data_IF_136645132446
#
_entry.id   IF_136645132446
#
_cell.length_a   1.000
_cell.length_b   1.000
_cell.length_c   1.000
_cell.angle_alpha   90.00
_cell.angle_beta   90.00
_cell.angle_gamma   90.00
#
_symmetry.space_group_name_H-M   'P 1'
#
loop_
_entity.id
_entity.type
_entity.pdbx_description
1 polymer ?
#
# COMPACT_ATOMS: atom_id res chain seq x y z
N UNK A 1 -20.61 4.87 19.48
CA UNK A 1 -19.07 4.55 18.92
C UNK A 1 -19.09 4.69 17.19
N UNK A 2 -18.84 5.36 16.63
CA UNK A 2 -18.20 5.27 15.31
C UNK A 2 -17.93 4.02 14.62
N UNK A 3 -18.51 3.07 14.70
CA UNK A 3 -18.42 2.08 13.88
C UNK A 3 -17.59 2.25 12.90
N UNK A 4 -15.97 1.12 12.46
CA UNK A 4 -15.57 1.34 11.94
C UNK A 4 -15.77 -0.41 10.53
N UNK A 5 -16.00 -0.62 9.47
CA UNK A 5 -16.27 -1.42 8.69
C UNK A 5 -14.62 -2.58 8.86
N UNK A 6 -15.12 -3.55 8.83
CA UNK A 6 -13.82 -4.70 8.95
C UNK A 6 -14.70 -5.99 7.78
N UNK A 7 -15.58 -6.05 7.13
CA UNK A 7 -15.95 -6.76 6.33
C UNK A 7 -16.06 -6.06 4.75
N UNK A 8 -15.45 -4.69 4.73
CA UNK A 8 -15.44 -4.18 3.33
C UNK A 8 -14.31 -3.23 3.30
N UNK A 9 -14.51 -3.03 1.84
CA UNK A 9 -13.11 -2.10 1.75
C UNK A 9 -14.07 -0.84 1.42
N UNK A 10 -13.37 0.79 2.05
CA UNK A 10 -14.73 1.99 1.82
C UNK A 10 -13.82 2.70 1.24
N UNK A 11 -14.90 3.14 0.30
CA UNK A 11 -14.49 4.35 -0.64
C UNK A 11 -14.15 5.77 -0.11
N UNK A 12 -13.57 6.71 -1.04
CA UNK A 12 -13.57 8.42 -1.03
C UNK A 12 -14.15 8.69 -0.13
N UNK A 13 -15.48 8.75 -0.48
CA UNK A 13 -16.54 9.02 0.50
C UNK A 13 -16.80 8.58 1.60
N UNK A 14 -16.29 7.79 2.00
CA UNK A 14 -16.86 6.96 3.66
C UNK A 14 -16.20 7.24 4.29
N UNK A 15 -14.58 6.80 3.59
CA UNK A 15 -13.75 7.14 4.59
C UNK A 15 -13.34 8.67 4.87
N UNK A 16 -14.21 9.49 4.29
CA UNK A 16 -13.57 11.02 5.13
C UNK A 16 -15.17 11.26 5.99
N UNK A 17 -16.05 10.36 5.58
CA UNK A 17 -17.66 10.41 6.61
C UNK A 17 -17.12 9.99 7.95
N UNK A 18 -16.44 8.42 7.91
CA UNK A 18 -15.82 7.75 9.16
C UNK A 18 -14.48 8.40 9.90
N UNK A 19 -13.65 9.51 9.07
CA UNK A 19 -12.31 10.31 9.63
C UNK A 19 -13.60 11.74 10.69
N UNK A 20 -14.41 12.60 9.60
CA UNK A 20 -15.43 13.04 10.11
C UNK A 20 -15.86 12.82 11.72
N UNK A 21 -16.47 11.71 11.47
CA UNK A 21 -17.24 11.33 12.52
C UNK A 21 -16.01 10.89 13.90
N UNK A 22 -15.47 10.33 13.37
CA UNK A 22 -14.07 9.82 14.13
C UNK A 22 -13.66 11.55 15.13
N UNK A 23 -13.30 12.47 14.40
CA UNK A 23 -13.11 13.66 14.76
C UNK A 23 -13.91 14.29 15.43
N UNK A 24 -15.06 14.12 15.38
CA UNK A 24 -16.51 14.73 15.85
C UNK A 24 -16.49 14.43 17.19
N UNK A 25 -16.55 12.74 17.22
CA UNK A 25 -16.72 11.92 18.80
C UNK A 25 -15.47 12.41 19.59
N UNK A 26 -14.35 12.28 19.16
CA UNK A 26 -13.15 12.70 20.34
C UNK A 26 -12.32 13.61 19.68
N UNK A 27 -12.84 15.62 19.63
CA UNK A 27 -12.24 16.56 19.69
C UNK A 27 -11.23 16.89 20.05
N UNK A 28 -11.25 16.07 21.07
CA UNK A 28 -9.99 16.17 22.71
C UNK A 28 -9.01 15.55 22.11
N UNK A 29 -8.98 14.59 21.01
CA UNK A 29 -8.10 13.44 20.73
C UNK A 29 -7.40 13.50 19.20
N UNK A 30 -8.15 13.77 18.73
CA UNK A 30 -8.08 13.85 16.91
C UNK A 30 -8.64 15.38 16.02
N UNK A 31 -7.90 15.73 15.73
CA UNK A 31 -7.77 16.58 14.41
C UNK A 31 -7.10 16.61 13.25
N UNK A 32 -8.54 16.83 11.90
CA UNK A 32 -8.31 16.63 10.59
C UNK A 32 -7.57 18.03 9.88
N UNK A 33 -6.72 17.53 9.33
CA UNK A 33 -5.85 18.69 7.83
C UNK A 33 -5.80 17.94 6.81
N UNK A 34 -6.09 18.74 5.59
CA UNK A 34 -5.61 18.77 4.33
C UNK A 34 -4.15 18.59 4.52
N UNK A 35 -3.79 17.82 4.01
CA UNK A 35 -1.81 17.93 3.39
C UNK A 35 -1.46 18.40 1.82
N UNK A 36 -2.57 17.73 1.46
CA UNK A 36 -2.63 18.35 -0.02
C UNK A 36 -3.76 17.58 -1.26
N UNK A 37 -3.90 17.68 -2.29
CA UNK A 37 -4.87 17.17 -2.93
C UNK A 37 -3.97 16.03 -4.12
N UNK A 38 -4.49 14.95 -4.85
CA UNK A 38 -4.44 13.93 -6.01
C UNK A 38 -4.32 14.36 -6.67
N UNK A 39 -3.80 13.95 -7.93
CA UNK A 39 -4.11 14.06 -9.50
C UNK A 39 -5.43 14.44 -9.87
N UNK A 40 -6.41 13.92 -9.58
CA UNK A 40 -7.64 14.33 -10.01
C UNK A 40 -8.43 15.08 -8.53
N UNK A 41 -7.76 16.18 -8.02
CA UNK A 41 -7.99 16.94 -6.99
C UNK A 41 -9.18 16.38 -5.87
N UNK A 42 -8.76 15.10 -4.85
CA UNK A 42 -9.05 14.44 -4.06
C UNK A 42 -8.07 15.27 -3.24
N UNK A 43 -8.72 15.51 -1.73
CA UNK A 43 -8.13 15.94 -0.68
C UNK A 43 -7.35 14.66 0.07
N UNK A 44 -6.38 14.79 0.38
CA UNK A 44 -5.80 13.85 1.25
C UNK A 44 -5.58 14.21 2.70
N UNK A 45 -6.14 13.96 3.12
CA UNK A 45 -6.59 13.69 4.69
C UNK A 45 -5.45 13.58 5.89
N UNK A 46 -4.83 14.13 6.58
CA UNK A 46 -4.01 13.89 7.59
C UNK A 46 -4.81 13.55 9.09
N UNK A 47 -4.42 12.69 9.65
CA UNK A 47 -5.20 12.73 11.02
C UNK A 47 -4.46 12.58 11.95
N UNK A 48 -4.20 14.22 12.64
CA UNK A 48 -3.20 14.22 14.04
C UNK A 48 -3.95 13.86 15.65
N UNK A 49 -3.95 12.54 15.85
CA UNK A 49 -3.83 11.93 16.58
C UNK A 49 -3.32 12.00 18.39
N UNK A 50 -3.66 12.76 19.20
CA UNK A 50 -2.43 12.76 20.58
C UNK A 50 -3.71 13.64 21.45
N UNK A 51 -3.78 13.20 22.89
CA UNK A 51 -4.31 14.04 23.59
C UNK A 51 -4.02 15.28 24.09
N UNK A 52 -4.83 16.54 22.93
CA UNK A 52 -4.53 17.82 23.21
C UNK A 52 -4.80 18.76 24.59
N UNK A 53 -5.15 18.20 25.49
CA UNK A 53 -5.26 18.58 26.64
C UNK A 53 -3.96 18.14 27.79
N UNK A 54 -2.86 17.27 27.29
CA UNK A 54 -1.79 17.38 27.82
C UNK A 54 -0.73 17.81 27.19
N UNK A 55 -1.05 18.73 26.26
CA UNK A 55 0.00 19.81 25.32
C UNK A 55 -0.17 19.27 23.80
N UNK A 56 0.79 20.35 22.78
CA UNK A 56 -0.21 20.74 21.54
C UNK A 56 1.18 19.37 20.99
N UNK A 57 0.68 18.62 19.61
CA UNK A 57 0.73 18.03 19.32
C UNK A 57 2.50 17.90 18.69
N UNK A 58 2.75 19.16 18.20
CA UNK A 58 4.38 19.73 17.71
C UNK A 58 5.35 19.50 18.96
N UNK A 59 4.69 19.48 20.24
CA UNK A 59 5.51 19.52 21.09
C UNK A 59 5.56 17.82 21.73
N UNK A 60 5.49 17.32 21.28
CA UNK A 60 5.33 15.88 21.58
C UNK A 60 6.17 15.10 20.76
N UNK A 61 7.23 14.37 20.48
CA UNK A 61 7.54 12.97 20.00
C UNK A 61 6.29 12.52 19.34
N UNK A 62 6.66 12.50 17.72
CA UNK A 62 5.79 11.87 16.62
C UNK A 62 5.97 11.00 16.16
N UNK A 63 5.18 10.06 15.84
CA UNK A 63 5.08 8.75 14.83
C UNK A 63 4.17 9.05 13.28
N UNK A 64 4.81 8.91 12.29
CA UNK A 64 4.51 9.16 11.03
C UNK A 64 3.59 7.80 10.73
N UNK A 65 2.63 7.80 10.07
CA UNK A 65 1.74 6.38 9.48
C UNK A 65 1.10 6.76 7.89
N UNK A 66 1.39 6.09 7.39
CA UNK A 66 0.64 6.45 6.00
C UNK A 66 0.58 5.30 5.34
N UNK A 67 -0.39 4.90 4.47
CA UNK A 67 -1.46 3.60 3.41
C UNK A 67 -1.54 4.31 2.37
N UNK A 68 -2.38 3.24 1.48
CA UNK A 68 -2.49 3.04 0.21
C UNK A 68 -1.70 4.30 -0.67
N UNK A 69 -0.10 3.82 -0.42
CA UNK A 69 0.83 4.67 -1.47
C UNK A 69 0.70 3.93 -3.18
N UNK A 70 0.46 2.30 -2.68
CA UNK A 70 -0.08 1.58 -4.18
C UNK A 70 -1.55 1.27 -3.30
N UNK A 71 -3.01 1.71 -5.02
CA UNK A 71 -4.13 1.76 -5.01
C UNK A 71 -4.74 0.19 -4.24
N UNK A 72 -4.02 -0.81 -5.06
CA UNK A 72 -4.40 -2.15 -4.93
C UNK A 72 -4.19 -2.74 -3.33
N UNK A 73 -3.52 -2.12 -2.16
CA UNK A 73 -3.39 -2.40 -1.42
C UNK A 73 -4.11 -1.86 -0.06
N UNK A 74 -5.46 -2.56 -0.29
CA UNK A 74 -6.44 -1.69 0.38
C UNK A 74 -6.93 -1.79 1.60
N UNK A 75 -6.31 -3.40 2.16
CA UNK A 75 -5.70 -3.55 4.03
C UNK A 75 -4.79 -2.35 4.57
N UNK A 76 -4.20 -1.71 3.63
CA UNK A 76 -3.34 -0.80 4.72
C UNK A 76 -4.13 0.39 5.05
N UNK A 77 -4.73 0.66 4.31
CA UNK A 77 -5.74 2.08 4.70
C UNK A 77 -6.79 1.26 6.16
N UNK A 78 -7.60 0.18 5.59
CA UNK A 78 -8.30 -0.42 6.61
C UNK A 78 -7.69 -0.19 8.06
N UNK A 79 -6.08 -0.56 8.40
CA UNK A 79 -5.41 -1.04 9.40
C UNK A 79 -5.09 0.32 10.17
N UNK A 80 -4.74 1.78 8.75
CA UNK A 80 -4.62 3.09 9.70
C UNK A 80 -5.90 3.43 10.28
N UNK A 81 -7.24 3.35 9.56
CA UNK A 81 -8.49 3.52 10.24
C UNK A 81 -8.98 2.74 11.45
N UNK A 82 -8.48 1.73 11.44
CA UNK A 82 -8.58 1.01 12.96
C UNK A 82 -7.54 1.45 14.21
N UNK A 83 -6.38 1.72 13.45
CA UNK A 83 -5.63 2.24 14.66
C UNK A 83 -6.10 3.64 15.35
N UNK A 84 -6.56 5.13 14.14
CA UNK A 84 -7.37 5.88 14.87
C UNK A 84 -8.12 5.30 15.79
N UNK A 85 -9.24 4.55 15.20
CA UNK A 85 -10.34 4.24 15.82
C UNK A 85 -10.07 3.62 17.17
N UNK A 86 -9.10 2.87 17.20
CA UNK A 86 -8.26 1.88 18.56
C UNK A 86 -8.07 3.14 19.57
N UNK A 87 -6.76 3.78 19.13
CA UNK A 87 -6.32 4.66 19.95
C UNK A 87 -7.62 5.65 20.68
N UNK A 88 -8.45 6.14 19.89
CA UNK A 88 -9.46 7.00 20.73
C UNK A 88 -10.45 6.73 21.01
N UNK A 89 -10.66 5.23 20.89
CA UNK A 89 -12.07 4.34 22.00
C UNK A 89 -11.54 3.36 23.30
N UNK A 90 -9.83 3.39 23.00
CA UNK A 90 -9.56 2.84 24.59
C UNK A 90 -8.26 3.81 25.14
N UNK A 91 -8.36 5.18 24.71
CA UNK A 91 -7.86 5.86 25.65
C UNK A 91 -8.78 6.56 26.91
N UNK A 92 -8.44 6.27 28.39
CA UNK A 92 -8.91 6.30 29.42
C UNK A 92 -9.46 5.09 30.24
N UNK A 93 -9.28 3.88 29.17
CA UNK A 93 -9.25 2.75 29.29
C UNK A 93 -8.30 1.14 29.31
N UNK A 94 -7.53 1.69 28.82
CA UNK A 94 -6.35 0.84 28.13
C UNK A 94 -5.32 1.81 29.02
N UNK A 95 -4.17 1.61 29.94
CA UNK A 95 -3.18 2.30 30.58
C UNK A 95 -2.04 2.62 29.43
N UNK A 96 -1.63 1.80 28.26
CA UNK A 96 -0.55 1.79 27.28
C UNK A 96 -1.07 2.58 26.47
N UNK A 97 -2.64 2.67 25.63
CA UNK A 97 -2.90 3.71 24.94
C UNK A 97 -3.22 5.24 25.55
N UNK A 98 -3.67 5.18 26.57
CA UNK A 98 -3.86 6.04 27.27
C UNK A 98 -2.29 7.17 27.51
N UNK A 99 -1.54 6.11 28.03
CA UNK A 99 0.09 7.22 28.05
C UNK A 99 0.68 7.56 26.82
N UNK A 100 0.40 6.70 25.72
CA UNK A 100 1.48 6.70 24.32
C UNK A 100 -0.01 8.17 23.70
N UNK A 101 -0.97 8.39 23.80
CA UNK A 101 -1.48 9.69 23.22
C UNK A 101 -1.37 10.89 23.99
N UNK A 102 -0.87 10.61 25.71
CA UNK A 102 -0.54 11.40 26.43
C UNK A 102 0.02 12.04 26.34
N UNK A 103 1.92 11.69 25.89
CA UNK A 103 2.62 11.25 25.88
C UNK A 103 3.57 11.68 24.23
N UNK A 104 2.50 11.34 23.26
CA UNK A 104 3.20 10.86 21.74
C UNK A 104 2.01 11.29 21.38
N UNK A 105 2.92 12.04 19.89
CA UNK A 105 1.37 12.02 18.68
C UNK A 105 1.75 11.31 17.63
N UNK A 106 0.65 11.09 16.96
CA UNK A 106 0.85 10.23 15.66
C UNK A 106 0.29 10.92 14.41
N UNK A 107 0.45 11.34 14.02
CA UNK A 107 0.31 11.66 12.32
C UNK A 107 0.09 10.73 11.70
N UNK A 108 -1.61 10.40 11.06
CA UNK A 108 -1.75 9.28 10.21
C UNK A 108 -2.43 9.70 9.28
N UNK A 109 -1.81 9.05 7.74
CA UNK A 109 -2.78 9.76 6.60
C UNK A 109 -2.94 8.48 6.00
N UNK A 110 -5.07 8.08 6.17
CA UNK A 110 -5.07 6.39 6.08
C UNK A 110 -4.88 6.13 4.52
N UNK A 111 -5.13 7.31 3.69
CA UNK A 111 -5.44 7.28 2.11
C UNK A 111 -4.33 8.52 1.46
N UNK A 112 -3.27 8.07 1.08
CA UNK A 112 -1.99 8.82 0.47
C UNK A 112 -2.83 8.96 -1.16
N UNK A 113 -3.34 7.77 -1.97
CA UNK A 113 -3.76 7.70 -2.80
C UNK A 113 -5.25 7.36 -3.51
N UNK A 114 -5.92 8.54 -3.19
CA UNK A 114 -7.79 8.26 -3.00
C UNK A 114 -7.85 7.96 -4.20
N UNK A 115 -6.86 8.13 -5.91
CA UNK A 115 -7.82 8.54 -6.71
C UNK A 115 -7.55 6.98 -7.46
N UNK A 116 -6.20 5.93 -6.83
CA UNK A 116 -5.92 5.05 -7.86
C UNK A 116 -7.11 3.74 -6.97
N UNK A 117 -7.55 4.39 -5.55
CA UNK A 117 -8.19 3.27 -4.66
C UNK A 117 -9.38 3.41 -5.41
N UNK A 118 -9.90 4.77 -5.72
CA UNK A 118 -11.43 5.05 -6.34
C UNK A 118 -11.42 4.47 -7.27
N UNK A 119 -10.82 4.50 -8.22
CA UNK A 119 -10.59 3.40 -9.86
C UNK A 119 -10.59 1.96 -9.65
N UNK A 120 -9.95 1.60 -8.50
CA UNK A 120 -10.03 -0.12 -8.19
C UNK A 120 -11.05 -0.40 -7.23
N UNK A 121 -11.92 0.36 -6.78
CA UNK A 121 -13.51 -0.30 -6.38
C UNK A 121 -14.38 0.62 -6.77
N UNK A 122 -14.07 1.35 -8.04
CA UNK A 122 -15.33 1.47 -9.08
C UNK A 122 -16.39 0.57 -8.99
N UNK A 123 -17.27 0.98 -9.58
CA UNK A 123 -18.36 -0.02 -10.60
C UNK A 123 -17.61 -0.67 -11.65
N UNK A 124 -17.18 0.22 -12.32
CA UNK A 124 -16.34 -0.96 -13.53
C UNK A 124 -14.77 -0.31 -12.71
N UNK A 125 -14.53 -1.29 -12.10
CA UNK A 125 -12.83 -1.57 -11.61
C UNK A 125 -11.78 -0.99 -12.87
N UNK A 126 -10.67 -0.41 -12.28
CA UNK A 126 -9.93 -0.32 -13.30
C UNK A 126 -8.30 -0.66 -12.19
N UNK A 127 -7.42 -1.86 -12.53
CA UNK A 127 -6.28 -2.22 -12.22
C UNK A 127 -5.64 -0.91 -11.98
N UNK A 128 -4.89 -0.29 -11.48
CA UNK A 128 -3.91 0.92 -11.14
C UNK A 128 -3.27 0.01 -9.84
N UNK A 129 -1.78 0.11 -9.98
CA UNK A 129 -0.93 -0.61 -8.86
C UNK A 129 -1.08 1.06 -8.03
N UNK A 130 -0.46 2.18 -8.72
CA UNK A 130 0.03 3.48 -7.60
C UNK A 130 -0.59 4.81 -8.66
N UNK A 131 0.20 5.40 -9.22
CA UNK A 131 -0.80 6.83 -9.47
C UNK A 131 -1.55 6.49 -10.47
N UNK A 132 -2.79 7.56 -10.53
CA UNK A 132 -3.54 7.66 -12.02
C UNK A 132 -3.18 8.17 -13.06
N UNK A 133 -2.37 8.95 -12.62
CA UNK A 133 -2.06 9.65 -14.03
C UNK A 133 -1.46 8.78 -15.17
N UNK A 134 -1.54 9.01 -16.31
CA UNK A 134 -0.77 8.21 -17.11
C UNK A 134 0.51 8.81 -17.72
N UNK A 135 1.18 7.78 -17.60
CA UNK A 135 2.59 7.67 -17.47
C UNK A 135 3.35 6.46 -17.55
N UNK A 136 4.95 6.16 -18.24
CA UNK A 136 5.63 6.99 -19.03
C UNK A 136 4.51 7.36 -21.04
N UNK A 137 3.44 6.51 -20.82
CA UNK A 137 3.22 6.36 -21.73
C UNK A 137 1.45 7.38 -22.23
N UNK A 138 0.82 7.51 -22.83
CA UNK A 138 -0.26 7.45 -23.16
C UNK A 138 -0.97 6.89 -24.16
N UNK A 139 -0.31 6.47 -25.20
CA UNK A 139 -0.86 5.06 -25.72
C UNK A 139 -1.04 4.08 -25.53
N UNK A 140 -2.26 3.33 -25.53
CA UNK A 140 -2.65 1.41 -24.70
C UNK A 140 -1.58 1.23 -25.98
N UNK A 141 -0.87 0.40 -25.81
CA UNK A 141 -0.08 -0.77 -26.03
C UNK A 141 -0.67 -2.48 -26.44
N UNK A 142 -0.40 -3.39 -27.67
CA UNK A 142 -0.70 -4.39 -27.45
C UNK A 142 -0.78 -5.59 -26.27
N UNK A 143 -1.47 -6.53 -26.00
CA UNK A 143 -1.44 -7.76 -25.00
C UNK A 143 -3.03 -7.51 -24.07
N UNK A 144 -2.64 -7.89 -23.46
CA UNK A 144 -3.95 -8.13 -22.09
C UNK A 144 -4.44 -7.32 -22.09
N UNK A 145 -5.02 -6.34 -21.43
CA UNK A 145 -5.69 -5.34 -20.86
C UNK A 145 -6.64 -5.64 -19.94
N UNK A 146 -6.74 -5.91 -18.88
CA UNK A 146 -7.22 -6.20 -17.48
C UNK A 146 -8.42 -5.84 -17.41
N UNK A 147 -9.65 -6.03 -17.80
CA UNK A 147 -11.11 -5.33 -17.44
C UNK A 147 -12.13 -6.38 -17.08
N UNK A 148 -13.24 -5.43 -16.29
CA UNK A 148 -14.51 -6.45 -15.92
C UNK A 148 -15.27 -6.71 -16.93
N UNK A 149 -15.51 -7.92 -18.16
CA UNK A 149 -16.03 -8.05 -19.09
C UNK A 149 -17.59 -8.08 -18.73
N UNK A 150 -17.73 -9.05 -17.72
CA UNK A 150 -19.02 -9.49 -17.28
C UNK A 150 -19.85 -8.45 -16.86
N UNK A 151 -19.40 -7.69 -16.16
CA UNK A 151 -19.84 -5.69 -14.99
C UNK A 151 -20.31 -6.55 -13.90
N UNK A 152 -19.61 -7.68 -12.97
CA UNK A 152 -19.82 -7.91 -11.65
C UNK A 152 -18.97 -7.03 -10.86
N UNK A 153 -18.12 -6.10 -11.43
CA UNK A 153 -17.89 -5.07 -10.36
C UNK A 153 -16.28 -5.71 -10.02
N UNK A 154 -15.72 -6.67 -10.65
CA UNK A 154 -14.24 -7.11 -10.53
C UNK A 154 -13.46 -7.20 -11.65
N UNK A 155 -12.32 -7.42 -11.17
CA UNK A 155 -11.62 -8.23 -12.07
C UNK A 155 -10.78 -9.57 -11.75
N UNK A 156 -11.38 -10.48 -12.51
CA UNK A 156 -10.80 -11.64 -11.89
C UNK A 156 -9.50 -12.51 -12.95
N UNK A 157 -9.04 -13.74 -11.96
CA UNK A 157 -8.47 -14.44 -12.54
C UNK A 157 -9.36 -15.79 -13.12
N UNK A 158 -9.05 -16.35 -14.08
CA UNK A 158 -9.95 -16.92 -15.23
C UNK A 158 -9.09 -18.25 -15.42
N UNK A 159 -9.88 -19.13 -14.86
CA UNK A 159 -9.36 -20.77 -15.37
C UNK A 159 -9.48 -21.51 -16.48
N UNK A 160 -8.43 -21.09 -17.28
CA UNK A 160 -8.30 -21.65 -18.25
C UNK A 160 -8.33 -22.97 -19.01
N UNK A 161 -8.81 -24.18 -19.05
CA UNK A 161 -8.28 -25.77 -19.72
C UNK A 161 -7.63 -25.66 -20.32
N UNK A 162 -6.52 -25.90 -19.69
CA UNK A 162 -4.69 -25.90 -20.98
C UNK A 162 -4.18 -27.64 -20.01
N UNK A 163 -4.01 -28.79 -21.37
CA UNK A 163 -3.39 -29.70 -21.06
C UNK A 163 -2.15 -29.56 -20.67
N UNK A 164 -1.60 -28.33 -20.71
CA UNK A 164 -0.35 -28.12 -20.83
C UNK A 164 -0.04 -27.03 -19.53
N UNK A 165 -1.64 -26.65 -18.94
CA UNK A 165 -1.48 -25.93 -17.93
C UNK A 165 -0.85 -25.95 -16.60
N UNK A 166 -0.02 -25.14 -15.84
CA UNK A 166 0.98 -24.86 -14.83
C UNK A 166 0.08 -25.28 -13.19
N UNK A 167 -1.26 -25.14 -13.16
CA UNK A 167 -2.29 -25.71 -12.06
C UNK A 167 -3.06 -26.10 -12.32
N UNK A 168 -3.51 -27.04 -11.79
CA UNK A 168 -4.20 -28.24 -10.83
C UNK A 168 -5.23 -27.55 -9.63
N UNK A 169 -6.32 -28.23 -9.51
CA UNK A 169 -7.29 -27.95 -8.07
C UNK A 169 -7.13 -28.94 -7.29
N UNK A 170 -6.57 -28.30 -5.71
CA UNK A 170 -6.49 -28.35 -4.82
C UNK A 170 -7.05 -29.80 -4.51
N UNK A 171 -6.80 -30.76 -3.76
CA UNK A 171 -7.21 -32.18 -4.31
C UNK A 171 -8.67 -31.69 -3.15
N UNK A 172 -8.73 -31.68 -1.77
CA UNK A 172 -9.69 -31.27 -0.91
C UNK A 172 -10.52 -30.08 -0.92
N UNK A 173 -10.10 -29.06 -1.83
CA UNK A 173 -11.26 -28.42 -1.94
C UNK A 173 -11.19 -27.47 -3.37
N UNK A 174 -11.69 -28.00 -4.89
CA UNK A 174 -11.21 -28.03 -6.15
C UNK A 174 -11.27 -26.24 -6.26
N UNK A 175 -11.98 -25.41 -5.40
CA UNK A 175 -11.90 -23.71 -5.32
C UNK A 175 -10.69 -22.94 -4.93
N UNK A 176 -9.62 -24.07 -4.41
CA UNK A 176 -8.54 -23.47 -4.62
C UNK A 176 -7.33 -24.18 -5.39
N UNK A 177 -6.54 -23.41 -5.98
CA UNK A 177 -5.72 -23.87 -7.00
C UNK A 177 -3.95 -24.43 -6.59
N UNK A 178 -3.55 -25.46 -6.69
CA UNK A 178 -2.05 -25.57 -6.13
C UNK A 178 -1.02 -25.52 -7.95
N UNK A 179 0.00 -25.08 -7.42
CA UNK A 179 0.78 -26.01 -8.90
C UNK A 179 1.03 -27.20 -9.29
N UNK A 180 0.85 -27.56 -10.30
CA UNK A 180 1.02 -28.82 -11.12
C UNK A 180 2.76 -28.88 -10.83
N UNK A 181 3.10 -30.56 -10.45
CA UNK A 181 4.33 -30.84 -10.06
C UNK A 181 5.20 -31.11 -11.79
N UNK A 182 6.33 -30.43 -11.54
CA UNK A 182 6.96 -30.81 -12.73
C UNK A 182 6.98 -32.55 -13.33
N UNK A 183 6.58 -33.16 -12.77
CA UNK A 183 7.04 -34.62 -13.37
C UNK A 183 5.32 -34.86 -13.11
N UNK A 184 3.87 -34.39 -12.93
CA UNK A 184 3.06 -34.92 -13.24
C UNK A 184 2.67 -34.81 -14.53
N UNK A 185 2.21 -35.81 -15.52
CA UNK A 185 1.88 -35.54 -17.07
C UNK A 185 0.81 -37.10 -17.23
N UNK A 186 -0.19 -36.31 -15.92
CA UNK A 186 -1.57 -36.83 -15.96
C UNK A 186 -2.41 -36.32 -17.22
N UNK A 187 -3.88 -36.72 -17.04
CA UNK A 187 -5.08 -36.52 -18.23
C UNK A 187 -5.38 -34.98 -17.30
N UNK A 188 -4.94 -34.23 -16.51
CA UNK A 188 -5.51 -33.16 -16.14
C UNK A 188 -6.92 -33.68 -15.12
N UNK A 189 -7.49 -32.22 -14.64
CA UNK A 189 -7.69 -31.11 -15.62
C UNK A 189 -6.48 -30.38 -15.20
N UNK A 190 -6.02 -29.62 -16.10
CA UNK A 190 -4.95 -28.92 -16.05
C UNK A 190 -5.44 -27.25 -16.30
N UNK A 191 -4.98 -26.13 -15.51
CA UNK A 191 -5.40 -24.69 -16.17
C UNK A 191 -4.46 -23.74 -16.36
N UNK A 192 -4.83 -22.93 -17.16
CA UNK A 192 -3.99 -21.64 -17.38
C UNK A 192 -4.90 -20.55 -16.39
N UNK A 193 -3.75 -20.07 -15.92
CA UNK A 193 -4.46 -18.73 -15.08
C UNK A 193 -4.72 -17.31 -16.02
N UNK A 194 -5.06 -16.90 -16.63
CA UNK A 194 -5.18 -15.48 -17.23
C UNK A 194 -5.73 -14.71 -16.38
N UNK A 195 -6.09 -13.17 -16.38
CA UNK A 195 -6.85 -12.04 -15.66
C UNK A 195 -7.73 -11.62 -17.08
N UNK A 196 -8.94 -11.53 -16.48
CA UNK A 196 -9.95 -11.05 -17.34
C UNK A 196 -9.81 -9.84 -17.69
N UNK A 197 -10.42 -9.65 -19.04
CA UNK A 197 -10.02 -8.44 -19.74
C UNK A 197 -9.57 -9.05 -21.82
N UNK A 198 -9.70 -8.18 -22.43
CA UNK A 198 -9.52 -8.40 -23.67
C UNK A 198 -8.03 -8.54 -24.28
N UNK A 199 -7.90 -9.10 -25.41
CA UNK A 199 -6.26 -9.17 -26.00
C UNK A 199 -6.49 -8.61 -27.53
N UNK A 200 -5.53 -7.47 -27.48
CA UNK A 200 -5.61 -6.94 -28.87
C UNK A 200 -4.09 -7.39 -29.23
N UNK A 201 -3.97 -7.43 -30.30
CA UNK A 201 -3.06 -8.49 -31.59
C UNK A 201 -2.67 -9.57 -31.57
N UNK A 202 -3.77 -10.71 -30.50
CA UNK A 202 -3.29 -11.79 -30.24
C UNK A 202 -2.74 -12.58 -31.78
N UNK A 203 -1.90 -13.48 -31.51
CA UNK A 203 -0.78 -13.69 -32.60
C UNK A 203 -1.42 -15.27 -32.25
N UNK A 204 -2.31 -15.45 -31.89
CA UNK A 204 -2.83 -17.26 -31.64
C UNK A 204 -1.44 -18.28 -30.44
N UNK A 205 -1.10 -17.56 -29.95
CA UNK A 205 0.24 -18.07 -29.07
C UNK A 205 0.98 -17.81 -27.98
N UNK A 206 0.78 -16.78 -28.26
CA UNK A 206 1.73 -15.48 -26.69
C UNK A 206 0.50 -14.62 -26.27
N UNK A 207 0.21 -14.68 -24.93
CA UNK A 207 -0.44 -13.58 -24.14
C UNK A 207 0.31 -13.02 -23.29
N UNK A 208 0.99 -11.74 -24.07
CA UNK A 208 2.01 -10.86 -23.34
C UNK A 208 0.63 -10.38 -22.54
N UNK A 209 1.31 -9.39 -21.40
CA UNK A 209 0.34 -8.46 -20.71
C UNK A 209 0.52 -6.95 -21.02
N UNK A 210 -0.64 -6.45 -21.63
CA UNK A 210 -0.60 -4.61 -22.22
C UNK A 210 0.24 -4.42 -20.81
N UNK A 211 1.57 -3.68 -21.49
CA UNK A 211 2.18 -2.37 -19.97
C UNK A 211 0.73 -1.50 -19.59
N UNK A 212 0.77 -0.99 -18.53
CA UNK A 212 -0.14 0.24 -18.06
C UNK A 212 -0.65 1.50 -18.69
N UNK A 213 -1.58 1.93 -18.95
CA UNK A 213 -1.24 3.56 -18.78
C UNK A 213 -0.58 4.38 -17.81
N UNK A 214 -1.00 3.84 -16.68
CA UNK A 214 -0.34 4.28 -15.62
C UNK A 214 0.59 3.39 -14.63
N UNK A 215 1.50 3.65 -14.92
CA UNK A 215 2.65 3.17 -15.00
C UNK A 215 3.69 3.87 -14.33
N UNK A 216 2.91 4.90 -13.46
CA UNK A 216 4.10 5.86 -12.21
C UNK A 216 4.13 5.16 -10.98
N UNK A 217 5.16 4.44 -10.39
CA UNK A 217 5.20 4.50 -8.74
C UNK A 217 5.15 5.34 -7.95
N UNK A 218 4.44 5.67 -6.93
CA UNK A 218 4.77 6.56 -5.79
C UNK A 218 5.63 6.40 -5.32
N UNK A 219 5.79 5.19 -4.86
CA UNK A 219 7.13 4.75 -3.74
C UNK A 219 8.41 4.35 -4.43
N UNK A 220 8.51 4.79 -5.98
CA UNK A 220 9.54 5.41 -6.36
C UNK A 220 9.78 7.06 -6.97
N UNK A 221 8.78 7.79 -6.35
CA UNK A 221 8.45 9.38 -6.74
C UNK A 221 9.41 9.91 -5.57
N UNK A 222 9.50 9.65 -4.53
CA UNK A 222 10.64 10.03 -3.01
C UNK A 222 11.54 10.80 -3.70
N UNK A 223 12.29 11.95 -3.01
CA UNK A 223 13.79 12.43 -3.41
C UNK A 223 14.45 11.93 -3.44
N UNK A 224 14.57 10.71 -2.24
CA UNK A 224 15.89 9.77 -1.76
C UNK A 224 16.19 8.42 -3.09
N UNK A 225 17.37 8.87 -3.38
CA UNK A 225 18.25 7.64 -4.81
C UNK A 225 16.50 7.82 -5.36
N UNK A 226 15.70 8.64 -5.90
CA UNK A 226 15.13 9.18 -7.12
C UNK A 226 16.53 8.39 -8.59
N UNK A 227 15.85 8.14 -9.37
CA UNK A 227 16.42 7.59 -10.65
C UNK A 227 15.96 7.68 -12.00
N UNK A 228 16.11 7.84 -12.69
CA UNK A 228 15.12 8.68 -14.12
C UNK A 228 14.75 7.06 -14.34
N UNK A 229 13.80 7.21 -15.49
CA UNK A 229 12.38 6.22 -16.08
C UNK A 229 13.98 4.79 -16.45
N UNK A 230 14.90 5.23 -17.53
CA UNK A 230 15.11 4.62 -18.18
C UNK A 230 16.83 3.91 -16.61
N UNK A 231 16.75 4.22 -15.92
CA UNK A 231 17.23 3.72 -14.38
C UNK A 231 16.39 2.90 -13.53
N UNK A 232 15.38 3.20 -13.34
CA UNK A 232 13.96 2.98 -12.49
C UNK A 232 12.81 3.15 -13.13
N UNK A 233 12.03 2.29 -13.64
CA UNK A 233 10.59 2.44 -14.37
C UNK A 233 9.68 2.77 -13.25
N UNK A 234 9.27 3.85 -13.59
CA UNK A 234 7.65 4.59 -12.86
C UNK A 234 8.13 5.17 -12.39
N UNK A 235 9.82 6.00 -12.18
CA UNK A 235 10.47 6.86 -10.95
C UNK A 235 9.49 8.49 -10.79
N UNK A 236 8.50 8.48 -12.31
CA UNK A 236 7.93 9.70 -13.01
C UNK A 236 9.21 10.56 -13.25
N UNK A 237 8.98 12.05 -14.07
CA UNK A 237 9.98 12.82 -14.94
C UNK A 237 10.66 13.97 -13.48
N UNK A 238 10.36 13.39 -12.83
CA UNK A 238 11.37 14.07 -11.50
C UNK A 238 11.36 13.59 -9.84
N UNK A 239 11.62 13.73 -8.89
CA UNK A 239 11.14 13.32 -7.83
C UNK A 239 10.30 14.30 -7.11
N UNK A 240 8.87 14.33 -6.44
CA UNK A 240 8.03 14.63 -6.32
C UNK A 240 7.21 14.83 -7.27
N UNK A 241 7.20 14.45 -8.25
CA UNK A 241 6.44 14.85 -9.43
C UNK A 241 4.65 14.79 -9.38
N UNK A 242 4.90 13.42 -8.79
CA UNK A 242 3.11 13.23 -8.05
C UNK A 242 2.88 14.76 -6.99
N UNK A 243 1.40 14.73 -7.09
CA UNK A 243 1.35 15.63 -6.06
C UNK A 243 0.73 15.43 -4.67
N UNK A 244 0.47 13.99 -4.80
CA UNK A 244 0.68 13.11 -3.64
C UNK A 244 1.50 12.66 -2.82
N UNK A 245 2.99 12.84 -3.30
CA UNK A 245 3.95 12.74 -3.02
C UNK A 245 4.90 13.44 -2.55
N UNK A 246 4.87 14.70 -3.34
CA UNK A 246 4.37 16.19 -3.24
C UNK A 246 4.28 16.90 -1.54
N UNK A 247 2.99 16.39 -1.54
CA UNK A 247 1.61 16.73 0.06
C UNK A 247 2.57 15.92 1.18
N UNK A 248 2.90 14.22 1.31
CA UNK A 248 3.31 14.00 2.01
C UNK A 248 4.74 14.32 2.29
N UNK A 249 5.41 14.40 1.19
CA UNK A 249 7.03 14.85 1.62
C UNK A 249 6.87 16.14 2.30
N UNK A 250 6.00 17.28 2.06
CA UNK A 250 5.89 18.94 2.59
C UNK A 250 5.41 18.20 4.36
N UNK A 251 4.52 17.57 4.46
CA UNK A 251 4.00 17.20 5.70
C UNK A 251 4.74 17.08 6.23
N UNK A 252 5.64 16.07 6.25
CA UNK A 252 6.73 15.59 7.05
C UNK A 252 7.96 16.83 7.36
N UNK A 253 8.23 17.31 6.45
CA UNK A 253 9.18 18.56 6.34
C UNK A 253 8.67 19.59 7.12
N UNK A 254 7.65 19.56 7.06
CA UNK A 254 6.58 20.85 8.07
C UNK A 254 6.61 19.97 9.77
N UNK A 255 6.87 19.02 10.39
CA UNK A 255 6.06 18.14 11.10
C UNK A 255 7.85 17.54 12.11
N UNK A 256 8.43 18.13 12.01
CA UNK A 256 10.44 18.03 12.92
C UNK A 256 10.25 17.13 14.01
N UNK A 257 9.34 16.88 14.46
CA UNK A 257 9.10 16.30 15.73
C UNK A 257 8.92 14.64 14.99
N UNK A 258 8.81 14.47 14.49
CA UNK A 258 8.46 13.00 13.99
C UNK A 258 9.81 12.20 14.44
N UNK A 259 10.15 11.18 14.66
CA UNK A 259 10.92 10.47 15.39
C UNK A 259 10.81 9.16 14.72
N UNK A 260 9.58 8.29 14.29
CA UNK A 260 9.44 6.98 13.44
C UNK A 260 8.20 6.97 12.49
N UNK A 261 8.63 5.88 11.49
CA UNK A 261 7.67 6.07 9.85
C UNK A 261 7.49 4.86 9.89
N UNK A 262 6.21 4.53 9.54
CA UNK A 262 5.56 3.36 9.52
C UNK A 262 4.65 3.64 7.76
N UNK A 263 4.85 2.31 6.92
CA UNK A 263 4.25 2.97 5.77
C UNK A 263 3.79 1.79 5.57
N UNK A 264 2.63 1.26 5.19
CA UNK A 264 1.50 -0.01 5.54
C UNK A 264 1.15 -0.42 3.92
N UNK A 265 1.40 -1.44 3.78
CA UNK A 265 2.19 -2.54 2.03
C UNK A 265 1.25 -3.79 2.56
N UNK A 266 0.93 -3.89 1.41
CA UNK A 266 0.60 -5.46 1.60
C UNK A 266 1.22 -5.77 -0.20
N UNK A 267 1.32 -7.24 -0.02
CA UNK A 267 1.14 -8.81 0.69
C UNK A 267 2.91 -9.32 0.77
N UNK A 268 3.09 -9.29 1.80
CA UNK A 268 4.33 -10.63 2.43
C UNK A 268 4.43 -10.98 3.66
N UNK A 269 3.88 -10.30 4.05
CA UNK A 269 3.82 -10.38 5.93
C UNK A 269 4.86 -10.11 6.47
N UNK A 270 5.38 -9.12 6.38
CA UNK A 270 7.34 -9.04 6.88
C UNK A 270 7.45 -7.30 7.39
N UNK A 271 8.26 -7.21 8.03
CA UNK A 271 8.30 -6.21 8.51
C UNK A 271 9.89 -5.62 7.90
N UNK A 272 9.71 -4.42 6.97
CA UNK A 272 10.89 -3.78 5.92
C UNK A 272 11.62 -2.47 6.83
N UNK A 273 12.78 -2.76 6.61
CA UNK A 273 13.52 -1.37 7.20
C UNK A 273 14.85 -1.20 5.89
N UNK A 274 15.07 0.37 5.77
CA UNK A 274 16.36 0.72 5.29
C UNK A 274 17.50 0.30 5.18
N UNK A 275 18.35 0.54 4.27
CA UNK A 275 17.83 1.01 2.59
C UNK A 275 17.22 -0.17 1.90
N UNK A 276 17.00 0.39 0.99
CA UNK A 276 16.44 -0.49 -0.37
C UNK A 276 17.78 -0.39 -1.76
N UNK A 277 18.37 0.50 -1.42
CA UNK A 277 19.73 0.56 -2.59
C UNK A 277 20.64 0.09 -2.06
N UNK A 278 21.37 0.21 -0.49
CA UNK A 278 22.76 0.42 -0.25
C UNK A 278 22.57 -0.97 0.95
N UNK A 279 23.81 -1.91 1.10
CA UNK A 279 23.65 -2.57 2.15
C UNK A 279 24.37 -1.87 3.83
N UNK A 280 23.38 -3.02 4.72
CA UNK A 280 23.66 -2.29 6.22
C UNK A 280 25.10 -1.66 6.29
N UNK A 281 26.07 -1.58 5.76
CA UNK A 281 27.26 -0.87 6.11
C UNK A 281 27.12 0.78 5.62
N UNK A 282 26.35 0.83 4.84
CA UNK A 282 25.59 2.13 4.10
C UNK A 282 24.43 3.32 5.60
N UNK A 283 24.23 2.78 6.49
CA UNK A 283 23.60 2.54 7.37
C UNK A 283 24.85 3.22 8.34
N UNK A 284 24.04 4.36 9.38
CA UNK A 284 24.65 4.39 10.90
C UNK A 284 24.66 3.44 11.85
N UNK A 285 25.70 3.05 12.76
CA UNK A 285 25.94 2.01 13.42
C UNK A 285 24.76 1.86 14.48
N UNK A 286 24.51 3.19 15.06
CA UNK A 286 23.28 3.55 15.79
C UNK A 286 21.93 3.22 15.23
N UNK A 287 21.68 3.86 14.29
CA UNK A 287 20.40 3.49 13.45
C UNK A 287 20.46 2.66 13.12
N UNK A 288 20.82 1.51 12.40
CA UNK A 288 20.77 -0.02 12.27
C UNK A 288 20.92 -1.11 13.85
N UNK A 289 21.36 -0.63 14.60
CA UNK A 289 20.65 -1.27 15.47
C UNK A 289 19.33 -0.73 16.26
N UNK A 290 19.29 0.00 16.49
CA UNK A 290 17.60 0.74 16.40
C UNK A 290 16.86 -0.02 15.44
N UNK A 291 16.41 -0.23 14.11
CA UNK A 291 16.22 -0.48 13.43
C UNK A 291 16.10 -2.24 13.97
N UNK A 292 16.93 -2.91 13.85
CA UNK A 292 17.52 -4.42 14.56
C UNK A 292 16.40 -4.50 15.50
N UNK A 293 16.25 -3.83 16.74
CA UNK A 293 15.72 -3.74 18.03
C UNK A 293 14.33 -3.69 17.63
N UNK A 294 13.61 -2.68 16.82
CA UNK A 294 12.33 -2.31 16.57
C UNK A 294 11.94 -3.63 16.14
N UNK A 295 12.55 -4.20 14.73
CA UNK A 295 12.25 -5.07 14.18
C UNK A 295 12.00 -6.31 14.96
N UNK A 296 13.19 -6.88 15.85
CA UNK A 296 12.83 -7.74 16.89
C UNK A 296 11.92 -7.67 17.77
N UNK A 297 11.14 -6.55 18.18
CA UNK A 297 9.70 -6.23 19.00
C UNK A 297 8.60 -6.69 18.02
N UNK A 298 8.58 -5.89 16.49
CA UNK A 298 7.55 -5.95 15.80
C UNK A 298 7.76 -7.89 15.77
N UNK A 299 8.27 -8.52 15.42
CA UNK A 299 8.11 -9.96 14.88
C UNK A 299 7.78 -10.51 16.37
N UNK A 300 8.04 -10.45 17.63
CA UNK A 300 7.63 -11.14 19.06
C UNK A 300 6.42 -10.26 18.83
N UNK A 301 5.94 -9.57 18.42
CA UNK A 301 4.15 -8.90 18.58
C UNK A 301 3.22 -9.13 17.22
N UNK A 302 3.58 -9.52 16.14
CA UNK A 302 3.10 -9.95 15.04
C UNK A 302 3.59 -11.62 14.40
N UNK A 303 4.23 -11.79 14.20
CA UNK A 303 5.03 -13.03 14.17
C UNK A 303 5.46 -12.89 12.63
N UNK A 304 5.30 -12.07 12.03
CA UNK A 304 6.05 -11.23 10.81
C UNK A 304 7.49 -11.06 11.09
N UNK A 305 8.45 -11.93 10.53
CA UNK A 305 9.50 -11.58 10.00
C UNK A 305 10.02 -9.79 9.67
N UNK A 306 11.17 -9.20 10.21
CA UNK A 306 11.52 -8.17 9.84
C UNK A 306 13.10 -8.37 9.37
N UNK A 307 13.52 -7.68 8.23
CA UNK A 307 14.01 -8.08 6.74
C UNK A 307 14.86 -6.67 6.17
N UNK A 308 16.20 -7.07 6.18
CA UNK A 308 16.61 -5.95 5.82
C UNK A 308 16.30 -5.74 3.93
N UNK A 309 15.24 -4.60 3.29
CA UNK A 309 14.88 -4.78 1.92
C UNK A 309 16.25 -4.90 0.81
N UNK A 310 17.32 -4.44 1.30
CA UNK A 310 18.81 -4.94 0.86
C UNK A 310 18.86 -6.08 0.42
N UNK A 311 19.07 -6.93 1.70
CA UNK A 311 19.65 -7.86 2.14
C UNK A 311 18.59 -9.01 1.66
N UNK A 312 17.62 -8.78 1.92
CA UNK A 312 16.41 -10.26 2.70
C UNK A 312 15.27 -10.14 1.46
N UNK A 313 14.99 -9.28 0.86
CA UNK A 313 13.82 -8.89 0.36
C UNK A 313 13.91 -8.75 -1.15
N UNK A 314 14.57 -9.57 -2.08
CA UNK A 314 14.46 -9.84 -3.41
C UNK A 314 14.01 -11.13 -4.16
N UNK A 315 13.17 -10.55 -5.27
CA UNK A 315 12.86 -11.77 -6.11
C UNK A 315 14.01 -12.08 -6.85
N UNK A 316 15.36 -11.70 -7.61
CA UNK A 316 16.67 -12.03 -7.65
C UNK A 316 18.03 -11.93 -7.02
N UNK A 317 18.91 -12.67 -6.92
CA UNK A 317 19.61 -12.47 -5.36
C UNK A 317 20.30 -10.98 -6.55
N UNK A 318 20.62 -10.82 -7.87
CA UNK A 318 21.09 -9.74 -8.47
C UNK A 318 20.32 -8.42 -8.24
N UNK A 319 18.93 -8.68 -8.38
CA UNK A 319 17.92 -7.59 -8.36
C UNK A 319 17.94 -7.12 -7.06
N UNK A 320 18.02 -5.41 -6.88
CA UNK A 320 17.64 -5.05 -5.60
C UNK A 320 15.84 -4.19 -5.46
N UNK A 321 14.92 -4.34 -5.05
CA UNK A 321 13.49 -4.29 -4.95
C UNK A 321 13.47 -2.60 -4.86
N UNK A 322 14.14 -2.00 -5.79
CA UNK A 322 14.50 -0.46 -6.13
C UNK A 322 13.61 -0.16 -7.23
#
# INVERSE_FOLDING_TARGET
MVDVPRDRFVRYRELTELLDALAGARPDLVELSEIGRSHQDRAITLATVTNSTTGPHHEKPAMWIDANIHASEHTGGTAALNLIHKLITEHGTDDAVTRVLDTRCFYIVPRMNPDGVELGLGERPRYVRSSAREWPRTDQQDGLIPEDMDGDGRILTMRVPDANGTWKAYFDDPRLLVPRDADEDGPGPYFRLLTEGSIQNFDGVTIKHAPPLAGLDMNRNYPVEWRPEGEQAGAGPYPTSEPEIRAVVQAIVDRPNICAFIQYHTMSGVHLRPYGTKNDEGLPTFDLRVFKEIGKKATELTGYPAVSVYHDFRYDPKDNIT
#
